data_IF_057164485325
#
_entry.id   IF_057164485325
#
_cell.length_a   1.000
_cell.length_b   1.000
_cell.length_c   1.000
_cell.angle_alpha   90.00
_cell.angle_beta   90.00
_cell.angle_gamma   90.00
#
_symmetry.space_group_name_H-M   'P 1'
#
loop_
_entity.id
_entity.type
_entity.pdbx_description
1 polymer ?
#
# COMPACT_ATOMS: atom_id res chain seq x y z
N UNK A 1 20.82 -42.79 56.14
CA UNK A 1 19.66 -43.45 55.34
C UNK A 1 18.74 -41.94 54.42
N UNK A 2 18.43 -42.14 52.83
CA UNK A 2 17.77 -41.42 52.15
C UNK A 2 17.47 -39.89 52.49
N UNK A 3 17.80 -39.28 51.01
CA UNK A 3 17.85 -39.49 49.78
C UNK A 3 17.99 -38.02 49.42
N UNK A 4 18.99 -38.28 47.82
CA UNK A 4 18.75 -37.21 47.13
C UNK A 4 16.87 -36.38 46.73
N UNK A 5 17.15 -35.48 46.24
CA UNK A 5 16.23 -34.54 45.29
C UNK A 5 16.41 -32.95 45.04
N UNK A 6 17.34 -33.17 43.83
CA UNK A 6 17.43 -32.02 43.48
C UNK A 6 16.20 -31.41 42.42
N UNK A 7 15.77 -30.31 42.96
CA UNK A 7 14.28 -30.06 41.52
C UNK A 7 14.50 -29.98 40.20
N UNK A 8 13.97 -29.99 39.27
CA UNK A 8 14.14 -30.07 38.15
C UNK A 8 13.02 -30.83 37.17
N UNK A 9 12.56 -28.92 37.79
CA UNK A 9 10.91 -28.92 36.55
C UNK A 9 11.22 -27.02 35.99
N UNK A 10 11.98 -26.79 34.80
CA UNK A 10 11.13 -27.09 33.64
C UNK A 10 10.80 -25.24 33.20
N UNK A 11 12.04 -24.79 32.73
CA UNK A 11 11.17 -23.42 31.49
C UNK A 11 10.78 -23.88 30.50
N UNK A 12 9.87 -24.13 30.35
CA UNK A 12 8.21 -23.91 29.14
C UNK A 12 8.86 -22.71 28.29
N UNK A 13 10.24 -23.05 27.89
CA UNK A 13 10.60 -22.28 26.41
C UNK A 13 8.90 -22.26 25.47
N UNK A 14 7.57 -21.53 25.74
CA UNK A 14 6.89 -21.04 24.88
C UNK A 14 7.50 -21.37 23.35
N UNK A 15 7.62 -22.42 22.84
CA UNK A 15 8.13 -22.55 21.46
C UNK A 15 7.83 -20.57 20.03
N UNK A 16 8.77 -20.10 19.98
CA UNK A 16 8.69 -19.41 18.88
C UNK A 16 7.76 -20.01 17.89
N UNK A 17 6.38 -19.77 17.73
CA UNK A 17 5.88 -20.21 16.41
C UNK A 17 6.52 -19.22 15.00
N UNK A 18 6.95 -20.08 14.15
CA UNK A 18 7.13 -19.53 13.14
C UNK A 18 5.94 -18.92 12.58
N UNK A 19 6.45 -17.65 12.68
CA UNK A 19 5.63 -16.70 11.65
C UNK A 19 5.27 -17.33 10.34
N UNK A 20 4.45 -17.78 10.29
CA UNK A 20 3.25 -17.95 9.07
C UNK A 20 3.07 -17.59 8.49
N UNK A 21 4.41 -17.09 7.27
CA UNK A 21 3.86 -15.57 6.19
C UNK A 21 1.97 -15.61 6.15
N UNK A 22 2.31 -14.30 5.88
CA UNK A 22 0.64 -13.95 5.05
C UNK A 22 1.07 -14.56 3.85
N UNK A 23 0.79 -16.00 3.25
CA UNK A 23 0.32 -15.95 1.83
C UNK A 23 -0.41 -15.12 1.40
N UNK A 24 0.19 -13.79 0.49
CA UNK A 24 -0.45 -12.87 -0.08
C UNK A 24 -1.16 -13.70 -1.18
N UNK A 25 -2.29 -14.23 -0.88
CA UNK A 25 -3.11 -15.58 -2.01
C UNK A 25 -3.31 -13.68 -2.68
N UNK A 26 -2.47 -13.49 -4.21
CA UNK A 26 -2.78 -12.58 -4.99
C UNK A 26 -3.92 -13.14 -5.16
N UNK A 27 -5.26 -11.68 -5.76
CA UNK A 27 -6.39 -12.41 -6.44
C UNK A 27 -6.54 -14.04 -7.72
N UNK A 28 -7.20 -14.98 -6.71
CA UNK A 28 -7.38 -15.88 -7.60
C UNK A 28 -7.83 -15.38 -9.22
N UNK A 29 -7.40 -15.89 -10.10
CA UNK A 29 -7.98 -15.57 -11.28
C UNK A 29 -9.04 -16.31 -11.46
N UNK A 30 -10.03 -15.55 -11.21
CA UNK A 30 -11.39 -16.25 -11.47
C UNK A 30 -11.33 -16.05 -13.09
N UNK A 31 -11.19 -17.44 -13.81
CA UNK A 31 -11.12 -17.63 -14.89
C UNK A 31 -13.04 -17.46 -15.40
N UNK A 32 -13.19 -16.31 -14.91
CA UNK A 32 -14.88 -15.39 -14.91
C UNK A 32 -14.63 -14.54 -16.65
N UNK A 33 -15.95 -15.43 -17.57
CA UNK A 33 -16.82 -15.43 -18.27
C UNK A 33 -16.38 -14.01 -19.22
N UNK A 34 -15.38 -13.62 -20.40
CA UNK A 34 -15.13 -13.23 -21.10
C UNK A 34 -16.52 -11.37 -21.12
N UNK A 35 -15.55 -10.43 -20.23
CA UNK A 35 -16.30 -9.09 -20.16
C UNK A 35 -15.79 -8.66 -21.75
N UNK A 36 -17.38 -8.70 -22.23
CA UNK A 36 -17.40 -8.20 -23.66
C UNK A 36 -16.50 -7.07 -23.74
N UNK A 37 -15.50 -6.95 -25.27
CA UNK A 37 -15.18 -5.67 -25.55
C UNK A 37 -16.11 -4.53 -24.86
N UNK A 38 -16.59 -3.90 -24.23
CA UNK A 38 -16.96 -2.36 -24.39
C UNK A 38 -16.54 -1.66 -25.17
N UNK A 39 -16.92 -1.65 -26.04
CA UNK A 39 -16.62 -0.26 -27.25
C UNK A 39 -17.45 0.90 -26.66
N UNK A 40 -16.88 1.74 -25.23
CA UNK A 40 -16.77 2.29 -24.51
C UNK A 40 -15.82 2.84 -24.30
N UNK A 41 -16.03 4.55 -24.89
CA UNK A 41 -15.42 5.87 -24.75
C UNK A 41 -14.33 5.32 -23.61
N UNK A 42 -12.89 6.01 -23.30
CA UNK A 42 -12.34 5.69 -22.20
C UNK A 42 -13.43 6.80 -20.86
N UNK A 43 -13.60 6.71 -20.21
CA UNK A 43 -13.77 6.86 -18.57
C UNK A 43 -13.37 7.98 -18.15
N UNK A 44 -14.05 9.27 -17.78
CA UNK A 44 -13.54 10.52 -17.00
C UNK A 44 -12.90 10.07 -15.90
N UNK A 45 -11.79 10.67 -14.97
CA UNK A 45 -10.97 10.52 -14.46
C UNK A 45 -11.98 10.56 -12.86
N UNK A 46 -13.29 11.37 -12.96
CA UNK A 46 -13.36 11.62 -11.75
C UNK A 46 -15.00 10.07 -11.63
N UNK A 47 -14.73 9.62 -12.24
CA UNK A 47 -15.68 8.21 -12.31
C UNK A 47 -14.40 7.39 -11.83
N UNK A 48 -13.47 7.42 -11.18
CA UNK A 48 -12.56 6.42 -10.74
C UNK A 48 -12.63 6.50 -9.19
N UNK A 49 -13.29 5.42 -8.82
CA UNK A 49 -13.76 5.02 -6.86
C UNK A 49 -12.54 5.94 -6.10
N UNK A 50 -13.22 6.85 -5.40
CA UNK A 50 -12.67 7.70 -4.65
C UNK A 50 -13.57 7.39 -3.25
N UNK A 51 -12.68 7.53 -2.12
CA UNK A 51 -13.60 7.90 -0.42
C UNK A 51 -14.15 9.35 -0.35
N UNK A 52 -13.72 10.24 -1.28
CA UNK A 52 -14.63 11.74 -1.28
C UNK A 52 -13.47 12.69 -1.96
N UNK A 53 -13.90 13.81 -2.19
CA UNK A 53 -12.87 15.10 -2.92
C UNK A 53 -12.44 15.76 -2.03
N UNK A 54 -12.88 15.42 -0.70
CA UNK A 54 -12.75 16.13 0.73
C UNK A 54 -11.19 15.95 0.78
N UNK A 55 -9.74 16.77 0.21
CA UNK A 55 -9.10 15.79 0.84
C UNK A 55 -8.18 15.88 2.59
N UNK A 56 -8.94 16.80 2.76
CA UNK A 56 -8.84 17.58 4.40
C UNK A 56 -9.46 16.40 5.38
N UNK A 57 -10.75 15.91 5.23
CA UNK A 57 -11.06 15.51 5.65
C UNK A 57 -10.63 13.65 5.80
N UNK A 58 -10.48 12.98 4.54
CA UNK A 58 -10.01 12.38 4.04
C UNK A 58 -8.60 12.35 4.86
N UNK A 59 -7.86 13.32 4.99
CA UNK A 59 -6.18 12.97 5.31
C UNK A 59 -6.64 12.95 7.62
N UNK A 60 -7.59 13.61 7.53
CA UNK A 60 -8.11 13.18 9.41
C UNK A 60 -8.17 11.77 9.19
N UNK A 61 -9.34 10.85 8.64
CA UNK A 61 -9.62 9.65 8.56
C UNK A 61 -8.37 9.22 8.40
N UNK A 62 -7.27 9.24 7.62
CA UNK A 62 -6.36 8.10 7.44
C UNK A 62 -5.40 8.54 8.55
N UNK A 63 -5.22 9.35 9.32
CA UNK A 63 -4.66 9.84 10.43
C UNK A 63 -4.84 8.98 11.54
N UNK A 64 -6.06 9.20 11.78
CA UNK A 64 -7.39 8.59 13.20
C UNK A 64 -6.42 6.95 12.76
N UNK A 65 -6.98 6.72 11.97
CA UNK A 65 -7.25 5.15 11.15
C UNK A 65 -6.57 4.34 11.59
N UNK A 66 -4.98 4.67 10.56
CA UNK A 66 -3.75 4.25 9.95
C UNK A 66 -2.61 4.47 10.46
N UNK A 67 -2.31 6.17 10.24
CA UNK A 67 -0.97 6.67 10.95
C UNK A 67 -0.60 6.39 9.67
N UNK A 68 0.59 6.88 10.28
CA UNK A 68 2.02 7.47 9.03
C UNK A 68 2.59 6.21 9.35
N UNK A 69 2.92 5.16 10.27
CA UNK A 69 3.71 3.93 10.41
C UNK A 69 2.64 2.39 9.65
N UNK A 70 1.59 2.96 9.02
CA UNK A 70 0.78 2.10 8.58
C UNK A 70 0.59 1.90 7.14
N UNK A 71 0.82 2.99 6.32
CA UNK A 71 0.17 3.34 4.84
C UNK A 71 0.27 2.28 4.08
N UNK A 72 1.23 1.14 3.97
CA UNK A 72 0.93 -0.07 3.62
C UNK A 72 -0.57 -0.79 3.80
N UNK A 73 -1.28 -0.55 5.21
CA UNK A 73 -2.19 -1.64 5.72
C UNK A 73 -3.56 -0.45 4.78
N UNK A 74 -3.40 0.45 4.90
CA UNK A 74 -4.70 1.47 4.70
C UNK A 74 -4.55 1.52 2.77
N UNK A 75 -3.49 1.63 2.02
CA UNK A 75 -3.13 1.16 0.63
C UNK A 75 -4.57 -0.27 0.37
N UNK A 76 -3.92 -1.46 1.19
CA UNK A 76 -4.27 -3.02 0.63
C UNK A 76 -5.87 -2.64 0.82
N UNK A 77 -6.41 -1.85 2.27
CA UNK A 77 -7.86 -2.03 3.21
C UNK A 77 -8.49 -1.01 1.58
N UNK A 78 -7.61 -0.01 0.97
CA UNK A 78 -8.19 0.66 0.07
C UNK A 78 -8.53 0.27 -1.11
N UNK A 79 -7.81 -1.25 -1.77
CA UNK A 79 -7.87 -1.98 -3.16
C UNK A 79 -9.02 -3.04 -2.37
N UNK A 80 -9.31 -3.32 -1.28
CA UNK A 80 -9.94 -4.06 -1.38
C UNK A 80 -11.24 -3.36 -1.49
N UNK A 81 -11.68 -2.29 -0.74
CA UNK A 81 -12.84 -1.44 -0.82
C UNK A 81 -13.13 -1.02 -2.33
N UNK A 82 -12.09 -0.42 -2.79
CA UNK A 82 -12.54 0.46 -4.09
C UNK A 82 -12.53 -0.54 -5.17
N UNK A 83 -11.91 -1.58 -5.44
CA UNK A 83 -11.10 -2.73 -6.35
C UNK A 83 -9.85 -2.46 -7.05
N UNK A 84 -9.39 -2.91 -7.84
CA UNK A 84 -7.80 -2.89 -8.47
C UNK A 84 -7.21 -1.72 -8.75
N UNK A 85 -7.78 -0.53 -9.19
CA UNK A 85 -7.91 1.10 -9.72
C UNK A 85 -8.52 2.28 -8.24
N UNK A 86 -8.47 2.91 -7.83
CA UNK A 86 -8.65 3.60 -6.57
C UNK A 86 -7.88 5.40 -6.54
N UNK A 87 -8.63 6.38 -6.71
CA UNK A 87 -8.40 7.78 -6.55
C UNK A 87 -8.28 8.59 -5.13
N UNK A 88 -7.69 9.06 -4.49
CA UNK A 88 -7.45 9.47 -3.06
C UNK A 88 -6.77 10.69 -2.99
N UNK A 89 -7.48 11.65 -3.01
CA UNK A 89 -7.08 13.30 -2.01
C UNK A 89 -6.67 12.96 -0.54
N UNK A 90 -5.26 13.30 -0.23
CA UNK A 90 -5.15 13.70 1.09
C UNK A 90 -4.10 15.00 1.66
N UNK A 91 -5.34 15.65 2.02
CA UNK A 91 -4.79 17.15 1.66
C UNK A 91 -4.56 17.66 0.59
N UNK A 92 -4.04 18.64 0.15
CA UNK A 92 -3.73 19.21 -1.04
C UNK A 92 -3.29 17.94 -2.22
N UNK A 93 -2.75 17.26 -2.24
CA UNK A 93 -2.42 16.19 -3.20
C UNK A 93 -3.02 14.94 -3.29
N UNK A 94 -3.46 14.92 -4.57
CA UNK A 94 -4.09 13.82 -5.03
C UNK A 94 -3.58 12.77 -6.10
N UNK A 95 -3.84 11.59 -5.57
CA UNK A 95 -3.22 10.28 -6.10
C UNK A 95 -4.35 9.27 -6.85
N UNK A 96 -4.02 8.66 -7.36
CA UNK A 96 -4.31 7.56 -8.20
C UNK A 96 -3.27 5.85 -7.99
N UNK A 97 -3.61 5.24 -7.71
CA UNK A 97 -3.40 4.05 -7.18
C UNK A 97 -3.63 2.85 -7.94
N UNK A 98 -2.83 1.86 -8.05
CA UNK A 98 -3.00 1.02 -9.31
C UNK A 98 -2.06 -0.48 -8.47
N UNK A 99 -2.87 -1.29 -8.75
CA UNK A 99 -2.31 -2.91 -8.21
C UNK A 99 -2.02 -3.62 -9.57
N UNK A 100 -2.61 -3.68 -10.00
CA UNK A 100 -2.57 -4.46 -11.55
C UNK A 100 -1.30 -4.64 -12.15
N UNK A 101 -0.01 -5.99 -11.76
CA UNK A 101 0.86 -5.35 -13.22
C UNK A 101 1.14 -5.02 -14.31
N UNK A 102 -0.14 -5.56 -14.93
CA UNK A 102 -0.68 -5.19 -16.15
C UNK A 102 -0.81 -4.05 -16.73
N UNK A 103 -1.09 -2.91 -16.02
CA UNK A 103 -1.69 -1.79 -15.84
C UNK A 103 -0.41 -0.87 -15.74
N UNK A 104 0.51 -1.35 -14.55
CA UNK A 104 1.96 -0.51 -14.60
C UNK A 104 2.61 -0.84 -15.58
N UNK A 105 2.98 -2.25 -16.44
CA UNK A 105 3.46 -2.23 -17.71
C UNK A 105 3.12 -1.41 -18.72
N UNK A 106 1.93 -0.85 -18.55
CA UNK A 106 1.38 0.43 -19.71
C UNK A 106 1.66 1.63 -19.00
N UNK A 107 1.78 1.83 -17.80
CA UNK A 107 2.34 3.27 -17.34
C UNK A 107 4.09 3.42 -17.62
N UNK A 108 4.37 2.00 -17.63
CA UNK A 108 5.79 2.16 -17.40
C UNK A 108 6.42 2.00 -19.07
N UNK A 109 5.30 1.58 -19.86
CA UNK A 109 5.80 1.99 -21.79
C UNK A 109 5.13 3.10 -22.23
N UNK A 110 4.58 3.87 -21.70
CA UNK A 110 4.12 5.18 -22.03
C UNK A 110 5.00 6.60 -21.07
N UNK A 111 6.09 5.59 -20.65
CA UNK A 111 6.84 6.94 -19.37
C UNK A 111 8.12 7.76 -20.71
N UNK A 112 8.17 8.99 -20.40
CA UNK A 112 8.68 9.73 -21.23
C UNK A 112 10.42 9.76 -20.76
N UNK A 113 11.46 10.17 -21.20
CA UNK A 113 12.68 10.14 -21.24
C UNK A 113 13.14 10.77 -20.14
N UNK A 114 12.49 11.34 -19.65
CA UNK A 114 12.81 12.11 -18.03
C UNK A 114 11.57 11.83 -17.04
N UNK A 115 11.50 10.23 -16.09
CA UNK A 115 10.52 10.26 -15.31
C UNK A 115 10.60 11.17 -14.19
N UNK A 116 9.29 11.80 -13.69
CA UNK A 116 9.29 12.33 -12.27
C UNK A 116 8.39 11.83 -11.35
N UNK A 117 9.26 11.43 -9.86
CA UNK A 117 8.93 11.16 -9.48
C UNK A 117 7.99 11.57 -8.03
N UNK A 118 7.41 10.92 -7.24
CA UNK A 118 6.80 11.97 -5.74
C UNK A 118 7.84 12.24 -5.22
N UNK A 119 8.28 13.76 -4.93
CA UNK A 119 8.98 14.09 -3.53
C UNK A 119 8.75 14.04 -2.41
N UNK A 120 9.26 13.94 -1.31
CA UNK A 120 8.46 13.14 -0.41
C UNK A 120 9.29 14.89 0.11
N UNK A 121 8.76 16.35 0.53
CA UNK A 121 8.80 17.18 1.16
C UNK A 121 10.08 17.03 2.36
N UNK A 122 9.60 16.28 3.37
CA UNK A 122 10.62 16.81 4.38
C UNK A 122 12.35 15.93 3.74
N UNK A 123 12.17 14.82 2.73
CA UNK A 123 13.48 14.67 2.45
C UNK A 123 14.34 15.72 1.73
N UNK A 124 13.41 16.34 0.34
CA UNK A 124 13.90 16.96 -0.15
C UNK A 124 14.34 18.37 1.15
N UNK A 125 13.52 18.54 2.02
CA UNK A 125 14.45 20.29 2.96
C UNK A 125 15.22 19.61 3.10
N UNK A 126 15.65 18.30 3.89
CA UNK A 126 16.68 17.86 4.51
C UNK A 126 18.23 17.75 3.77
N UNK A 127 17.98 17.78 2.38
CA UNK A 127 18.94 17.34 1.26
C UNK A 127 19.52 19.02 1.36
N UNK A 128 18.24 19.85 0.87
CA UNK A 128 18.53 21.20 0.86
C UNK A 128 19.17 21.29 1.38
N UNK A 129 19.04 21.45 2.96
CA UNK A 129 19.47 22.02 4.04
C UNK A 129 21.21 21.49 4.20
N UNK A 130 21.04 20.22 4.12
CA UNK A 130 22.63 19.70 4.09
C UNK A 130 23.24 19.74 3.04
N UNK A 131 23.20 20.51 1.87
CA UNK A 131 23.60 20.47 0.42
C UNK A 131 24.33 19.44 0.24
N UNK A 132 23.04 18.29 0.40
CA UNK A 132 23.47 17.05 -0.59
C UNK A 132 22.71 16.44 -1.57
N UNK A 133 23.07 15.52 -2.57
CA UNK A 133 22.18 15.52 -3.65
C UNK A 133 21.08 14.48 -3.37
N UNK A 134 19.85 14.95 -4.03
CA UNK A 134 18.48 14.70 -3.47
C UNK A 134 18.73 13.21 -3.83
N UNK A 135 19.02 11.94 -4.77
CA UNK A 135 18.79 11.41 -5.39
C UNK A 135 17.39 11.00 -6.15
N UNK A 136 17.54 9.92 -7.40
CA UNK A 136 16.34 9.91 -7.89
C UNK A 136 15.77 8.66 -7.50
#
# INVERSE_FOLDING_TARGET
MLAKGLSLRSVLVKGCQPFLSPTWQGPVLSTGKGAGTSTSSPRSFNEIPSPGDNGWLNLYHFRRESGTQKIHYHQMQSFQKYGPIYREKLGTLESVYIVDPKDASILFSCEGPNPERFLVPPWVAYHQYYQRPIGV
#
